data_IF_639767589825
#
_entry.id   IF_639767589825
#
_cell.length_a   1.000
_cell.length_b   1.000
_cell.length_c   1.000
_cell.angle_alpha   90.00
_cell.angle_beta   90.00
_cell.angle_gamma   90.00
#
_symmetry.space_group_name_H-M   'P 1'
#
loop_
_entity.id
_entity.type
_entity.pdbx_description
1 polymer ?
#
# COMPACT_ATOMS: atom_id res chain seq x y z
N UNK A 1 50.54 11.44 7.17
CA UNK A 1 50.14 9.97 6.46
C UNK A 1 49.56 10.14 5.53
N UNK A 2 49.41 10.09 4.37
CA UNK A 2 48.06 10.24 2.97
C UNK A 2 46.33 9.57 4.08
N UNK A 3 46.17 10.58 3.91
CA UNK A 3 44.54 10.13 4.25
C UNK A 3 44.13 9.63 2.38
N UNK A 4 43.99 8.85 2.69
CA UNK A 4 42.66 7.36 1.66
C UNK A 4 41.76 8.26 1.39
N UNK A 5 41.43 8.82 -0.10
CA UNK A 5 40.19 9.69 -0.42
C UNK A 5 39.24 8.78 -0.67
N UNK A 6 38.01 9.41 -0.21
CA UNK A 6 36.41 8.84 -0.21
C UNK A 6 36.02 7.89 -1.15
N UNK A 7 36.04 6.60 -0.77
CA UNK A 7 35.69 5.50 -1.99
C UNK A 7 34.83 6.65 -3.04
N UNK A 8 35.09 6.55 -4.21
CA UNK A 8 33.60 6.95 -5.01
C UNK A 8 33.02 6.25 -4.83
N UNK A 9 31.48 7.26 -4.48
CA UNK A 9 30.10 5.93 -3.70
C UNK A 9 29.67 6.07 -5.66
N UNK A 10 29.76 4.74 -5.96
CA UNK A 10 29.19 3.62 -7.19
C UNK A 10 28.13 4.47 -6.86
N UNK A 11 27.00 4.25 -8.05
CA UNK A 11 25.19 4.19 -7.73
C UNK A 11 24.66 3.29 -6.91
N UNK A 12 25.57 1.82 -7.02
CA UNK A 12 25.50 0.81 -6.13
C UNK A 12 25.38 1.20 -4.73
N UNK A 13 26.46 1.57 -4.19
CA UNK A 13 26.27 2.50 -2.90
C UNK A 13 25.21 3.36 -2.34
N UNK A 14 25.55 3.76 -2.87
CA UNK A 14 24.31 4.70 -2.93
C UNK A 14 22.62 4.26 -2.58
N UNK A 15 22.44 3.48 -3.56
CA UNK A 15 20.85 2.38 -3.89
C UNK A 15 21.00 1.83 -2.37
N UNK A 16 22.39 0.98 -1.97
CA UNK A 16 22.57 0.14 -0.29
C UNK A 16 22.00 0.94 0.38
N UNK A 17 22.66 2.41 0.78
CA UNK A 17 22.55 3.38 1.80
C UNK A 17 20.95 3.69 1.75
N UNK A 18 20.40 3.86 1.14
CA UNK A 18 18.84 4.06 0.81
C UNK A 18 18.04 2.52 1.76
N UNK A 19 18.50 1.76 0.69
CA UNK A 19 18.43 0.29 1.66
C UNK A 19 18.02 0.05 2.75
N UNK A 20 19.54 0.58 3.16
CA UNK A 20 19.49 0.00 4.80
C UNK A 20 18.73 0.94 5.61
N UNK A 21 18.56 2.27 5.30
CA UNK A 21 17.94 3.51 5.99
C UNK A 21 16.06 3.20 5.81
N UNK A 22 16.28 2.83 4.86
CA UNK A 22 14.48 2.06 4.68
C UNK A 22 14.25 1.06 5.69
N UNK A 23 15.33 -0.12 5.42
CA UNK A 23 15.02 -1.14 6.44
C UNK A 23 14.80 -0.43 8.05
N UNK A 24 15.92 0.14 8.23
CA UNK A 24 16.30 0.96 9.75
C UNK A 24 14.56 1.82 10.31
N UNK A 25 14.02 1.68 8.85
CA UNK A 25 12.87 3.14 9.13
C UNK A 25 11.29 2.23 9.57
N UNK A 26 11.57 1.37 8.96
CA UNK A 26 10.47 0.43 8.72
C UNK A 26 9.84 0.13 10.42
N UNK A 27 8.84 0.41 11.18
CA UNK A 27 8.12 0.16 12.59
C UNK A 27 7.77 -1.36 12.05
N UNK A 28 8.01 -1.79 13.47
CA UNK A 28 7.71 -3.34 13.76
C UNK A 28 6.40 -4.29 12.88
N UNK A 29 6.36 -4.81 11.87
CA UNK A 29 5.58 -5.81 10.67
C UNK A 29 3.99 -5.65 11.43
N UNK A 30 3.83 -6.01 12.57
CA UNK A 30 2.16 -5.33 13.16
C UNK A 30 1.93 -4.15 12.71
N UNK A 31 2.64 -2.91 13.05
CA UNK A 31 2.23 -1.34 13.08
C UNK A 31 2.48 -1.49 11.35
N UNK A 32 3.04 -1.88 10.43
CA UNK A 32 3.10 -1.69 9.29
C UNK A 32 1.24 -2.60 8.33
N UNK A 33 1.33 -3.61 8.80
CA UNK A 33 -0.03 -3.83 8.73
C UNK A 33 -1.57 -3.27 9.16
N UNK A 34 -1.10 -2.61 10.62
CA UNK A 34 -1.96 -1.98 10.70
C UNK A 34 -2.06 -0.17 9.84
N UNK A 35 -1.24 0.12 9.71
CA UNK A 35 -1.35 1.57 9.11
C UNK A 35 -1.42 1.05 7.59
N UNK A 36 -1.35 -0.40 6.74
CA UNK A 36 -1.83 -0.68 5.77
C UNK A 36 -3.20 -0.44 5.63
N UNK A 37 -3.76 -1.64 6.83
CA UNK A 37 -5.88 -1.59 7.11
C UNK A 37 -5.69 -0.60 7.03
N UNK A 38 -5.41 0.49 7.64
CA UNK A 38 -6.26 2.04 8.04
C UNK A 38 -6.20 2.56 6.59
N UNK A 39 -5.11 2.77 5.54
CA UNK A 39 -4.66 3.28 4.94
C UNK A 39 -5.99 2.55 3.60
N UNK A 40 -6.43 1.57 3.67
CA UNK A 40 -7.25 0.67 2.92
C UNK A 40 -8.77 1.05 3.29
N UNK A 41 -9.34 1.31 4.73
CA UNK A 41 -10.31 1.66 5.37
C UNK A 41 -10.34 3.34 4.61
N UNK A 42 -9.25 4.12 4.42
CA UNK A 42 -9.64 5.50 3.85
C UNK A 42 -9.91 5.32 2.44
N UNK A 43 -8.52 4.81 1.84
CA UNK A 43 -9.22 4.86 0.22
C UNK A 43 -9.92 4.58 0.05
N UNK A 44 -10.67 3.33 0.60
CA UNK A 44 -12.37 2.71 -0.23
C UNK A 44 -13.21 3.98 0.12
N UNK A 45 -13.03 4.38 1.34
CA UNK A 45 -13.82 6.05 1.05
C UNK A 45 -13.95 6.74 0.25
N UNK A 46 -12.76 6.96 -0.20
CA UNK A 46 -12.03 8.02 -1.49
C UNK A 46 -12.69 7.63 -2.74
N UNK A 47 -12.34 6.58 -2.85
CA UNK A 47 -12.39 6.02 -4.70
C UNK A 47 -13.87 5.40 -4.80
N UNK A 48 -14.73 5.29 -3.55
CA UNK A 48 -15.86 5.14 -3.98
C UNK A 48 -17.20 6.44 -3.47
N UNK A 49 -16.26 7.20 -2.74
CA UNK A 49 -16.76 8.49 -2.96
C UNK A 49 -16.67 9.37 -4.36
N UNK A 50 -15.87 9.09 -5.11
CA UNK A 50 -15.62 9.33 -6.77
C UNK A 50 -15.54 8.62 -7.50
N UNK A 51 -16.52 7.30 -7.24
CA UNK A 51 -16.99 6.48 -8.08
C UNK A 51 -16.15 5.95 -8.97
N UNK A 52 -14.90 5.67 -8.32
CA UNK A 52 -14.07 4.93 -9.24
C UNK A 52 -14.86 3.18 -9.44
N UNK A 53 -14.46 2.94 -11.10
CA UNK A 53 -14.73 1.97 -11.53
C UNK A 53 -14.06 1.39 -12.63
N UNK A 54 -13.77 0.28 -12.92
CA UNK A 54 -12.81 -0.64 -14.27
C UNK A 54 -13.91 -1.65 -14.74
N UNK A 55 -13.67 -2.02 -15.86
CA UNK A 55 -13.87 -3.01 -16.67
C UNK A 55 -13.19 -4.37 -16.15
N UNK A 56 -14.46 -5.04 -15.93
CA UNK A 56 -13.91 -6.55 -15.21
C UNK A 56 -12.85 -7.20 -16.40
N UNK A 57 -11.72 -7.52 -16.12
CA UNK A 57 -10.92 -8.23 -17.35
C UNK A 57 -11.23 -10.05 -17.36
N UNK A 58 -11.88 -10.58 -16.91
CA UNK A 58 -11.96 -11.85 -16.56
C UNK A 58 -12.34 -12.25 -17.99
N UNK A 59 -12.33 -12.59 -18.40
CA UNK A 59 -13.49 -13.75 -19.90
C UNK A 59 -14.48 -14.31 -19.83
N UNK A 60 -15.62 -13.53 -20.52
CA UNK A 60 -16.85 -13.93 -20.41
C UNK A 60 -17.73 -12.82 -19.23
N UNK A 61 -16.93 -12.07 -19.16
CA UNK A 61 -17.46 -10.83 -18.29
C UNK A 61 -17.10 -9.35 -18.85
N UNK A 62 -17.57 -9.31 -20.32
CA UNK A 62 -17.39 -8.38 -20.87
C UNK A 62 -18.65 -7.75 -20.68
N UNK A 63 -18.09 -5.91 -20.85
CA UNK A 63 -19.24 -5.34 -20.30
C UNK A 63 -19.37 -4.68 -18.34
N UNK A 64 -19.02 -5.98 -17.96
CA UNK A 64 -19.10 -5.88 -15.95
C UNK A 64 -18.46 -4.78 -16.14
N UNK A 65 -18.56 -3.90 -15.00
CA UNK A 65 -17.90 -2.96 -14.08
C UNK A 65 -17.49 -3.36 -12.71
N UNK A 66 -16.23 -3.98 -12.37
CA UNK A 66 -16.44 -3.20 -10.98
C UNK A 66 -16.22 -2.18 -10.47
N UNK A 67 -16.99 -1.75 -9.20
CA UNK A 67 -16.94 -0.85 -8.68
C UNK A 67 -16.31 -0.74 -7.19
N UNK A 68 -16.03 0.24 -6.79
CA UNK A 68 -15.08 0.39 -5.64
C UNK A 68 -15.86 0.74 -4.46
N UNK A 69 -16.31 -0.27 -3.33
CA UNK A 69 -17.12 0.14 -2.32
C UNK A 69 -16.24 0.41 -0.74
N UNK A 70 -16.86 1.39 -0.25
CA UNK A 70 -16.48 1.86 1.22
C UNK A 70 -16.33 1.18 2.07
N UNK A 71 -15.38 0.89 2.89
CA UNK A 71 -15.36 0.25 4.12
C UNK A 71 -16.06 0.79 5.30
N UNK A 72 -16.04 2.39 5.32
CA UNK A 72 -16.93 3.05 6.64
C UNK A 72 -18.24 3.35 5.79
N UNK A 73 -19.30 2.41 4.52
CA UNK A 73 -19.97 2.61 4.44
C UNK A 73 -21.23 1.50 5.34
N UNK A 74 -22.36 1.76 5.83
CA UNK A 74 -22.82 0.78 6.41
C UNK A 74 -22.75 -0.75 6.41
N UNK A 75 -22.66 -1.10 5.64
CA UNK A 75 -22.16 -2.47 5.00
C UNK A 75 -21.16 -3.21 5.03
N UNK A 76 -19.88 -2.10 4.72
CA UNK A 76 -18.80 -2.12 4.83
C UNK A 76 -17.66 -2.44 6.44
N UNK A 77 -18.92 -1.37 6.95
CA UNK A 77 -18.12 -1.64 8.93
C UNK A 77 -18.83 -3.47 9.38
N UNK A 78 -20.24 -3.45 8.48
CA UNK A 78 -20.81 -4.86 9.05
C UNK A 78 -19.81 -5.82 8.55
N UNK A 79 -19.77 -5.85 7.36
CA UNK A 79 -19.03 -6.44 6.38
C UNK A 79 -17.26 -6.76 7.34
N UNK A 80 -16.33 -5.70 7.58
CA UNK A 80 -15.09 -5.97 8.38
C UNK A 80 -15.89 -7.28 10.02
N UNK A 81 -16.65 -6.37 10.47
CA UNK A 81 -17.03 -7.09 11.64
C UNK A 81 -17.19 -8.62 11.79
N UNK A 82 -18.01 -8.78 10.45
CA UNK A 82 -18.40 -10.68 10.21
C UNK A 82 -17.01 -11.37 9.51
N UNK A 83 -15.73 -10.47 8.98
CA UNK A 83 -14.56 -11.04 8.82
C UNK A 83 -13.40 -10.72 9.12
N UNK A 84 -13.08 -10.59 10.27
CA UNK A 84 -12.38 -9.91 11.25
C UNK A 84 -11.35 -11.33 11.55
N UNK A 85 -11.78 -12.56 11.25
CA UNK A 85 -10.67 -13.64 11.64
C UNK A 85 -11.11 -14.93 10.60
#
# INVERSE_FOLDING_TARGET
MPDSPPPKSTFIARFLTFVEWLGNLLPHPVTLFALFALAIVIISAITAALGVSVEDPRPGAEGVMLTTNSLLAPDGIRWMFQNIV
#
